data_IF_029036727366
#
_entry.id   IF_029036727366
#
_cell.length_a   1.000
_cell.length_b   1.000
_cell.length_c   1.000
_cell.angle_alpha   90.00
_cell.angle_beta   90.00
_cell.angle_gamma   90.00
#
_symmetry.space_group_name_H-M   'P 1'
#
loop_
_entity.id
_entity.type
_entity.pdbx_description
1 polymer ?
#
# COMPACT_ATOMS: atom_id res chain seq x y z
N UNK A 1 -32.73 -0.41 -11.13
CA UNK A 1 -31.47 -0.73 -12.34
C UNK A 1 -31.71 -1.53 -13.42
N UNK A 2 -31.58 -1.65 -14.59
CA UNK A 2 -32.15 -2.05 -15.86
C UNK A 2 -32.52 -1.02 -17.00
N UNK A 3 -31.69 0.23 -16.78
CA UNK A 3 -32.02 1.50 -17.70
C UNK A 3 -30.88 1.39 -18.60
N UNK A 4 -30.92 0.45 -19.07
CA UNK A 4 -29.59 -0.02 -20.25
C UNK A 4 -28.60 0.88 -20.24
N UNK A 5 -27.74 1.42 -19.44
CA UNK A 5 -26.68 2.26 -19.11
C UNK A 5 -25.29 1.85 -19.96
N UNK A 6 -25.57 0.21 -19.77
CA UNK A 6 -24.39 -0.61 -20.40
C UNK A 6 -24.55 -0.47 -21.68
N UNK A 7 -25.74 -0.62 -22.14
CA UNK A 7 -25.54 -0.94 -23.77
C UNK A 7 -25.71 0.45 -24.26
N UNK A 8 -26.71 1.41 -24.04
CA UNK A 8 -26.54 2.98 -24.52
C UNK A 8 -25.85 4.06 -24.24
N UNK A 9 -25.07 3.98 -23.21
CA UNK A 9 -24.13 4.66 -22.78
C UNK A 9 -22.87 4.46 -22.47
N UNK A 10 -22.19 3.00 -22.13
CA UNK A 10 -20.66 2.92 -22.03
C UNK A 10 -20.14 2.43 -23.20
N UNK A 11 -20.88 1.34 -23.68
CA UNK A 11 -20.29 0.18 -24.75
C UNK A 11 -20.46 1.71 -26.05
N UNK A 12 -21.51 2.46 -26.00
CA UNK A 12 -20.96 3.56 -27.12
C UNK A 12 -20.07 4.37 -27.12
N UNK A 13 -19.63 4.60 -25.98
CA UNK A 13 -18.19 5.20 -25.55
C UNK A 13 -17.13 4.79 -25.92
N UNK A 14 -16.97 3.95 -25.06
CA UNK A 14 -16.36 2.90 -25.56
C UNK A 14 -15.10 2.83 -27.21
N UNK A 15 -16.53 2.51 -27.99
CA UNK A 15 -16.56 2.26 -29.34
C UNK A 15 -15.74 3.38 -30.19
N UNK A 16 -16.13 4.95 -29.44
CA UNK A 16 -15.46 6.17 -30.27
C UNK A 16 -13.86 6.34 -29.78
N UNK A 17 -13.37 5.52 -29.18
CA UNK A 17 -12.04 4.94 -28.80
C UNK A 17 -11.12 6.66 -28.97
N UNK A 18 -11.38 7.64 -27.83
CA UNK A 18 -10.91 8.12 -28.41
C UNK A 18 -10.18 9.06 -27.08
N UNK A 19 -10.16 8.29 -26.10
CA UNK A 19 -9.27 8.50 -24.51
C UNK A 19 -9.41 7.26 -24.06
N UNK A 20 -8.83 7.19 -22.73
CA UNK A 20 -8.74 5.87 -21.95
C UNK A 20 -9.60 6.40 -20.78
N UNK A 21 -10.19 4.87 -20.38
CA UNK A 21 -11.46 5.03 -19.92
C UNK A 21 -11.19 3.75 -18.30
N UNK A 22 -12.19 4.40 -17.62
CA UNK A 22 -11.75 3.24 -16.52
C UNK A 22 -13.13 3.38 -16.28
N UNK A 23 -13.73 1.86 -16.09
CA UNK A 23 -15.32 1.08 -15.84
C UNK A 23 -15.28 0.19 -15.32
N UNK A 24 -15.94 0.41 -14.45
CA UNK A 24 -16.65 -0.84 -13.45
C UNK A 24 -17.64 -1.30 -14.03
N UNK A 25 -17.39 -2.61 -14.01
CA UNK A 25 -17.74 -3.78 -14.99
C UNK A 25 -18.29 -4.94 -14.30
N UNK A 26 -18.96 -4.96 -13.03
CA UNK A 26 -19.71 -5.99 -12.17
C UNK A 26 -20.20 -7.39 -12.18
N UNK A 27 -20.26 -7.41 -13.55
CA UNK A 27 -20.62 -8.68 -14.87
C UNK A 27 -19.64 -9.57 -14.84
N UNK A 28 -18.41 -8.41 -15.75
CA UNK A 28 -17.32 -8.30 -16.96
C UNK A 28 -17.84 -8.62 -17.95
N UNK A 29 -19.21 -8.16 -18.32
CA UNK A 29 -19.77 -8.20 -19.79
C UNK A 29 -19.29 -7.11 -20.43
N UNK A 30 -19.10 -6.07 -20.34
CA UNK A 30 -18.28 -4.82 -20.68
C UNK A 30 -16.77 -5.56 -21.21
N UNK A 31 -15.73 -6.17 -20.58
CA UNK A 31 -14.79 -6.33 -21.34
C UNK A 31 -14.76 -8.06 -22.15
N UNK A 32 -15.60 -8.59 -21.94
CA UNK A 32 -15.68 -9.94 -22.40
C UNK A 32 -16.29 -9.23 -24.53
N UNK A 33 -17.41 -8.41 -24.18
CA UNK A 33 -17.94 -8.00 -25.64
C UNK A 33 -17.25 -6.79 -26.09
N UNK A 34 -16.56 -5.73 -25.54
CA UNK A 34 -15.66 -4.81 -26.12
C UNK A 34 -13.91 -5.41 -26.14
N UNK A 35 -13.66 -5.97 -25.29
CA UNK A 35 -11.90 -5.94 -25.01
C UNK A 35 -11.68 -6.25 -25.96
N UNK A 36 -11.84 -6.96 -26.48
CA UNK A 36 -10.83 -7.49 -28.03
C UNK A 36 -11.26 -6.39 -28.74
N UNK A 37 -11.92 -5.46 -29.06
CA UNK A 37 -11.87 -4.69 -29.85
C UNK A 37 -10.86 -3.71 -29.53
N UNK A 38 -10.81 -3.17 -28.19
CA UNK A 38 -9.79 -2.58 -27.63
C UNK A 38 -8.63 -2.42 -27.98
N UNK A 39 -8.71 -4.20 -27.70
CA UNK A 39 -6.99 -4.69 -27.90
C UNK A 39 -6.64 -4.42 -29.46
N UNK A 40 -7.79 -4.95 -30.29
CA UNK A 40 -6.86 -4.51 -31.67
C UNK A 40 -6.61 -3.29 -32.33
N UNK A 41 -7.13 -1.94 -30.96
CA UNK A 41 -6.63 -0.81 -31.51
C UNK A 41 -6.25 -0.18 -30.78
N UNK A 42 -5.00 -0.87 -29.91
CA UNK A 42 -3.54 -0.57 -28.99
C UNK A 42 -4.53 0.16 -28.11
N UNK A 43 -5.49 -0.46 -27.45
CA UNK A 43 -5.27 -0.26 -25.45
C UNK A 43 -4.73 -0.93 -25.14
N UNK A 44 -3.71 -0.75 -23.71
CA UNK A 44 -3.99 -1.48 -23.41
C UNK A 44 -4.95 -1.16 -22.21
N UNK A 45 -5.43 -2.89 -21.95
CA UNK A 45 -6.43 -3.77 -21.10
C UNK A 45 -6.02 -3.62 -19.72
N UNK A 46 -6.16 -3.43 -18.78
CA UNK A 46 -5.98 -3.56 -17.46
C UNK A 46 -6.90 -3.81 -16.89
N UNK A 47 -6.92 -4.88 -16.21
CA UNK A 47 -8.15 -5.59 -15.64
C UNK A 47 -8.09 -6.01 -13.64
N UNK A 48 -8.34 -5.44 -12.90
CA UNK A 48 -8.57 -5.85 -11.18
C UNK A 48 -9.47 -6.22 -10.96
N UNK A 49 -10.13 -7.72 -10.98
CA UNK A 49 -10.78 -8.77 -10.44
C UNK A 49 -10.71 -8.65 -8.89
N UNK A 50 -11.79 -8.54 -8.60
CA UNK A 50 -12.11 -9.04 -7.10
C UNK A 50 -13.02 -9.89 -7.07
N UNK A 51 -13.77 -10.53 -7.55
CA UNK A 51 -14.56 -11.52 -7.35
C UNK A 51 -13.61 -12.76 -7.63
N UNK A 52 -12.18 -13.01 -8.48
CA UNK A 52 -11.49 -13.70 -8.42
C UNK A 52 -9.99 -13.12 -8.64
N UNK A 53 -9.09 -13.04 -7.71
CA UNK A 53 -8.18 -12.53 -7.82
C UNK A 53 -6.98 -13.50 -9.01
N UNK A 54 -7.20 -14.71 -9.09
CA UNK A 54 -6.37 -15.45 -10.06
C UNK A 54 -6.55 -14.86 -11.19
N UNK A 55 -7.38 -13.95 -12.10
CA UNK A 55 -8.25 -13.95 -13.18
C UNK A 55 -7.46 -11.96 -12.55
N UNK A 56 -7.39 -11.62 -11.72
CA UNK A 56 -7.02 -10.20 -11.72
C UNK A 56 -5.62 -9.99 -12.14
N UNK A 57 -5.17 -8.46 -12.72
CA UNK A 57 -3.53 -8.26 -13.01
C UNK A 57 -3.06 -8.23 -11.59
N UNK A 58 -1.91 -8.04 -11.24
CA UNK A 58 -0.77 -7.94 -10.23
C UNK A 58 -1.44 -6.27 -10.55
N UNK A 59 -0.67 -5.31 -9.20
CA UNK A 59 -0.95 -4.14 -8.82
C UNK A 59 0.50 -3.80 -7.47
N UNK A 60 1.25 -3.22 -7.82
CA UNK A 60 2.62 -2.95 -7.03
C UNK A 60 2.23 -1.68 -6.72
N UNK A 61 1.70 -1.30 -5.48
CA UNK A 61 1.72 0.27 -5.53
C UNK A 61 2.90 1.14 -5.25
N UNK A 62 4.32 0.49 -4.87
CA UNK A 62 5.47 0.70 -4.63
C UNK A 62 6.09 1.13 -6.26
N UNK A 63 5.65 1.13 -6.94
CA UNK A 63 6.25 1.63 -8.45
C UNK A 63 5.64 2.66 -8.77
N UNK A 64 4.56 3.35 -8.15
CA UNK A 64 4.60 4.47 -7.69
C UNK A 64 4.64 5.73 -7.35
N UNK A 65 5.45 5.26 -5.99
CA UNK A 65 6.06 6.25 -5.14
C UNK A 65 7.13 6.89 -5.87
N UNK A 66 6.86 8.27 -5.85
CA UNK A 66 7.91 8.98 -6.63
C UNK A 66 8.85 10.23 -5.19
N UNK A 67 8.28 10.50 -4.04
CA UNK A 67 8.27 11.13 -3.51
C UNK A 67 8.45 10.59 -1.84
N UNK A 68 8.61 11.16 -0.90
CA UNK A 68 8.04 10.74 0.77
C UNK A 68 6.68 11.04 1.03
N UNK A 69 5.68 11.94 -0.07
CA UNK A 69 4.68 12.48 0.77
C UNK A 69 3.65 10.97 -0.33
N UNK A 70 4.45 10.78 -1.21
CA UNK A 70 3.36 9.10 -1.84
C UNK A 70 3.35 7.96 -1.04
N UNK A 71 4.67 8.07 -0.22
CA UNK A 71 4.99 6.66 0.82
C UNK A 71 3.78 7.44 2.45
N UNK A 72 3.76 8.54 2.25
CA UNK A 72 2.92 8.83 3.33
C UNK A 72 1.09 8.90 3.37
N UNK A 73 0.74 8.77 1.92
CA UNK A 73 -0.37 8.52 1.08
C UNK A 73 -0.57 6.95 1.14
N UNK A 74 0.25 6.18 1.11
CA UNK A 74 -0.21 4.85 0.82
C UNK A 74 -0.23 4.08 2.21
N UNK A 75 0.74 5.06 3.16
CA UNK A 75 0.36 4.38 4.63
C UNK A 75 -1.02 4.66 4.78
N UNK A 76 -1.25 6.06 4.93
CA UNK A 76 -2.59 6.59 5.04
C UNK A 76 -3.60 5.92 4.48
N UNK A 77 -3.60 5.40 2.93
CA UNK A 77 -4.33 4.35 2.21
C UNK A 77 -4.69 3.01 3.56
N UNK A 78 -3.51 2.62 3.33
CA UNK A 78 -3.35 1.40 4.30
C UNK A 78 -4.10 1.00 5.36
N UNK A 79 -3.94 2.10 6.45
CA UNK A 79 -4.04 2.67 7.53
C UNK A 79 -6.09 2.88 7.63
N UNK A 80 -6.69 3.48 6.83
CA UNK A 80 -7.96 4.26 6.56
C UNK A 80 -8.76 2.70 6.41
N UNK A 81 -8.21 1.99 4.94
CA UNK A 81 -8.76 1.06 4.06
C UNK A 81 -8.56 -0.71 5.44
N UNK A 82 -7.77 -0.62 6.37
CA UNK A 82 -7.47 -1.84 7.39
C UNK A 82 -8.82 -1.51 8.34
N UNK A 83 -8.96 -0.43 8.83
CA UNK A 83 -9.82 0.07 10.10
C UNK A 83 -11.36 -0.57 9.45
N UNK A 84 -11.80 -1.08 10.36
CA UNK A 84 -13.46 -1.58 9.88
C UNK A 84 -14.55 -0.96 9.80
N UNK A 85 -15.38 -0.36 8.85
CA UNK A 85 -16.50 0.75 9.21
C UNK A 85 -17.08 0.59 10.80
N UNK A 86 -16.89 1.53 11.52
CA UNK A 86 -17.81 1.93 12.71
C UNK A 86 -16.34 2.40 13.64
N UNK A 87 -15.29 2.46 13.33
CA UNK A 87 -14.29 2.68 14.50
C UNK A 87 -14.31 4.52 14.11
N UNK A 88 -14.86 5.61 14.36
CA UNK A 88 -14.58 7.22 14.04
C UNK A 88 -12.90 7.05 14.80
N UNK A 89 -12.38 7.41 13.90
CA UNK A 89 -10.86 7.61 14.06
C UNK A 89 -10.69 8.24 15.09
N UNK A 90 -10.63 8.29 16.56
CA UNK A 90 -9.87 9.25 17.21
C UNK A 90 -8.42 8.88 17.12
N UNK A 91 -8.24 9.91 16.71
CA UNK A 91 -6.01 9.78 16.62
C UNK A 91 -5.69 9.51 17.63
N UNK A 92 -5.71 8.11 17.99
CA UNK A 92 -5.81 7.39 19.18
C UNK A 92 -3.41 7.80 18.85
N UNK A 93 -2.89 7.62 19.72
CA UNK A 93 -1.71 7.88 19.62
C UNK A 93 -1.27 6.09 19.31
N UNK A 94 -1.67 5.19 19.59
CA UNK A 94 -1.71 3.73 18.62
C UNK A 94 -1.69 4.27 17.10
N UNK A 95 -2.74 4.95 16.48
CA UNK A 95 -3.02 4.87 15.28
C UNK A 95 -1.47 5.85 14.47
N UNK A 96 -0.96 7.07 15.57
CA UNK A 96 0.18 7.58 14.61
C UNK A 96 1.21 6.90 15.14
N UNK A 97 1.53 6.13 16.07
CA UNK A 97 2.96 5.32 16.08
C UNK A 97 2.61 4.43 14.65
N UNK A 98 1.65 3.53 14.55
CA UNK A 98 1.26 2.77 13.59
C UNK A 98 1.86 3.38 12.30
N UNK A 99 1.63 4.31 12.00
CA UNK A 99 1.78 5.23 10.86
C UNK A 99 3.14 5.33 10.68
N UNK A 100 3.89 5.74 11.58
CA UNK A 100 5.12 6.54 11.96
C UNK A 100 6.13 4.95 11.39
N UNK A 101 5.88 3.65 12.19
CA UNK A 101 6.31 2.50 11.91
C UNK A 101 6.27 2.06 10.06
N UNK A 102 4.72 1.68 9.82
CA UNK A 102 5.08 1.79 8.64
C UNK A 102 5.52 2.77 7.43
N UNK A 103 5.50 3.88 7.89
CA UNK A 103 5.89 5.23 6.87
C UNK A 103 7.83 4.67 6.77
N UNK A 104 8.34 4.36 7.99
CA UNK A 104 9.82 3.72 8.32
C UNK A 104 9.90 2.71 7.76
N UNK A 105 9.26 1.59 7.73
CA UNK A 105 9.60 0.16 6.92
C UNK A 105 9.30 0.67 5.35
N UNK A 106 8.16 1.02 4.48
CA UNK A 106 7.55 1.36 3.25
C UNK A 106 9.36 2.27 2.78
N UNK A 107 9.31 3.36 3.82
CA UNK A 107 10.72 4.25 2.72
C UNK A 107 11.95 3.27 3.22
N UNK A 108 11.85 2.90 3.98
CA UNK A 108 13.44 1.80 4.31
C UNK A 108 12.84 0.77 2.76
N UNK A 109 12.19 0.19 2.49
CA UNK A 109 11.92 -0.67 1.22
C UNK A 109 12.24 0.21 -0.23
N UNK A 110 11.84 1.37 0.20
CA UNK A 110 11.94 2.26 -1.40
C UNK A 110 13.21 3.36 -1.45
N UNK A 111 13.89 3.34 -0.77
CA UNK A 111 15.23 4.09 -0.89
C UNK A 111 16.41 2.66 -0.24
N UNK A 112 16.71 1.80 -0.20
CA UNK A 112 17.46 0.72 0.15
C UNK A 112 17.12 -0.37 -0.28
N UNK A 113 16.04 -1.06 -0.85
CA UNK A 113 15.99 -2.27 -1.20
C UNK A 113 15.77 -2.25 -3.02
N UNK A 114 16.19 -3.00 -3.11
CA UNK A 114 16.64 -3.55 -5.11
C UNK A 114 15.02 -3.00 -5.38
N UNK A 115 14.93 -2.86 -6.96
CA UNK A 115 13.56 -2.50 -7.43
C UNK A 115 12.41 -4.00 -7.21
N UNK A 116 12.91 -5.28 -7.44
CA UNK A 116 12.21 -6.52 -7.31
C UNK A 116 12.21 -6.66 -5.86
N UNK A 117 12.42 -6.56 -4.98
CA UNK A 117 11.90 -6.74 -3.94
C UNK A 117 11.12 -5.15 -3.11
N UNK A 118 11.01 -4.20 -3.89
CA UNK A 118 10.20 -2.88 -3.24
C UNK A 118 8.54 -3.33 -3.53
N UNK A 119 8.13 -4.10 -2.28
CA UNK A 119 6.76 -4.70 -2.85
C UNK A 119 5.89 -4.91 -1.33
N UNK A 120 4.76 -5.13 -1.03
CA UNK A 120 4.25 -5.31 0.24
C UNK A 120 4.87 -7.21 0.79
N UNK A 121 5.30 -7.80 -0.35
CA UNK A 121 5.95 -8.89 0.41
C UNK A 121 7.04 -8.74 1.37
N UNK A 122 7.80 -7.78 1.13
CA UNK A 122 9.00 -7.72 1.64
C UNK A 122 8.61 -6.63 2.49
N UNK A 123 7.60 -6.23 2.68
CA UNK A 123 7.03 -5.27 3.94
C UNK A 123 6.41 -5.91 4.65
N UNK A 124 5.73 -7.17 4.51
CA UNK A 124 5.32 -8.03 5.51
C UNK A 124 6.47 -9.05 5.96
N UNK A 125 7.61 -9.73 5.55
CA UNK A 125 8.60 -9.87 5.84
C UNK A 125 9.39 -8.91 7.13
N UNK A 126 9.10 -7.73 7.02
CA UNK A 126 10.03 -6.44 7.52
C UNK A 126 9.21 -6.92 9.07
N UNK A 127 7.78 -6.43 8.56
CA UNK A 127 6.67 -6.28 9.80
C UNK A 127 6.95 -7.93 10.94
N UNK A 128 6.95 -8.95 10.47
CA UNK A 128 7.41 -10.51 10.78
C UNK A 128 8.55 -10.11 11.54
N UNK A 129 9.63 -9.79 11.02
CA UNK A 129 10.98 -9.73 11.43
C UNK A 129 11.43 -9.19 12.70
N UNK A 130 10.23 -8.10 12.74
CA UNK A 130 10.20 -7.35 14.09
C UNK A 130 9.29 -7.70 15.23
N UNK A 131 9.01 -9.07 14.97
CA UNK A 131 8.53 -9.42 16.62
C UNK A 131 9.30 -8.96 17.87
N UNK A 132 8.84 -8.66 19.01
CA UNK A 132 9.26 -8.28 19.97
C UNK A 132 9.45 -9.25 20.80
N UNK A 133 10.55 -9.65 21.77
CA UNK A 133 10.54 -10.62 22.71
C UNK A 133 9.69 -9.59 23.90
N UNK A 134 8.76 -9.98 24.74
CA UNK A 134 8.54 -9.93 26.11
C UNK A 134 9.40 -10.16 27.14
N UNK A 135 10.38 -10.87 26.78
CA UNK A 135 11.65 -11.85 28.22
C UNK A 135 12.72 -10.66 28.34
N UNK A 136 12.94 -9.62 27.15
CA UNK A 136 14.44 -9.32 27.04
C UNK A 136 14.16 -8.07 26.75
N UNK A 137 13.89 -6.98 27.45
CA UNK A 137 14.25 -5.47 27.26
C UNK A 137 15.18 -4.80 26.12
N UNK A 138 16.11 -5.43 26.12
CA UNK A 138 17.66 -5.11 25.28
C UNK A 138 17.57 -5.83 23.92
N UNK A 139 16.71 -6.79 24.28
CA UNK A 139 16.54 -7.89 22.44
C UNK A 139 16.15 -6.79 21.55
N UNK A 140 17.17 -6.92 20.49
CA UNK A 140 17.27 -6.20 19.29
C UNK A 140 16.51 -7.10 18.50
N UNK A 141 15.39 -7.34 17.55
CA UNK A 141 15.06 -7.73 16.29
C UNK A 141 16.05 -7.06 15.42
N UNK A 142 15.56 -8.19 14.14
CA UNK A 142 16.18 -8.08 12.74
C UNK A 142 16.44 -6.78 12.12
N UNK A 143 14.84 -5.87 12.27
CA UNK A 143 14.23 -4.60 12.20
C UNK A 143 15.55 -3.61 12.69
N UNK A 144 15.40 -3.34 13.80
CA UNK A 144 16.42 -2.81 14.83
C UNK A 144 17.66 -2.63 14.53
N UNK A 145 18.63 -3.53 14.12
CA UNK A 145 19.46 -3.83 13.09
C UNK A 145 19.76 -3.43 12.14
N UNK A 146 18.85 -3.05 10.76
CA UNK A 146 18.62 -2.81 10.15
C UNK A 146 18.69 -1.30 10.08
N UNK A 147 18.06 -0.70 10.79
CA UNK A 147 17.50 0.73 11.33
C UNK A 147 19.04 1.22 11.85
N UNK A 148 19.52 0.60 13.18
CA UNK A 148 20.80 1.14 13.38
C UNK A 148 22.03 0.93 12.06
N UNK A 149 22.00 0.01 11.33
CA UNK A 149 23.02 -0.26 10.31
C UNK A 149 22.73 1.20 8.99
N UNK A 150 21.17 1.71 9.11
CA UNK A 150 21.23 2.84 8.37
C UNK A 150 21.48 3.62 8.81
N UNK A 151 21.14 4.01 10.36
CA UNK A 151 21.53 5.37 10.91
C UNK A 151 22.98 5.31 10.90
N UNK A 152 24.05 4.21 11.06
CA UNK A 152 25.49 4.91 11.13
C UNK A 152 25.68 5.45 9.92
N UNK A 153 25.07 4.91 8.71
CA UNK A 153 25.65 5.21 6.96
C UNK A 153 24.65 6.76 7.16
N UNK A 154 23.76 6.97 7.40
CA UNK A 154 22.81 8.74 7.20
C UNK A 154 22.21 8.58 8.13
N UNK A 155 22.13 9.57 9.56
CA UNK A 155 21.44 9.79 10.55
C UNK A 155 20.66 10.44 10.69
N UNK A 156 20.07 11.34 9.21
CA UNK A 156 19.16 12.52 8.87
C UNK A 156 18.38 11.48 7.29
N UNK A 157 18.58 9.96 7.15
CA UNK A 157 17.69 9.35 6.46
C UNK A 157 16.44 9.26 6.91
N UNK A 158 15.18 9.76 5.92
CA UNK A 158 13.90 10.16 6.22
C UNK A 158 13.13 8.83 7.01
N UNK A 159 13.91 7.64 6.54
CA UNK A 159 12.88 5.78 7.23
C UNK A 159 14.12 6.35 8.91
N UNK A 160 14.88 6.20 9.17
CA UNK A 160 15.34 6.04 10.45
C UNK A 160 14.95 7.22 11.40
N UNK A 161 14.60 8.62 10.86
CA UNK A 161 14.00 9.68 11.53
C UNK A 161 12.07 9.24 11.49
N UNK A 162 11.50 8.48 11.09
CA UNK A 162 10.59 7.89 11.20
C UNK A 162 10.82 6.51 12.58
N UNK A 163 11.42 5.74 12.08
CA UNK A 163 11.35 4.95 13.17
C UNK A 163 11.96 4.90 14.46
N UNK A 164 13.10 5.93 14.87
CA UNK A 164 13.33 6.74 16.16
C UNK A 164 12.03 7.38 16.41
N UNK A 165 11.42 7.70 16.15
CA UNK A 165 9.98 8.83 16.48
C UNK A 165 9.31 7.59 17.38
N UNK A 166 8.92 6.19 16.79
CA UNK A 166 8.16 5.26 16.92
C UNK A 166 8.90 4.93 18.23
N UNK A 167 10.47 4.30 18.08
CA UNK A 167 11.12 3.73 19.23
C UNK A 167 10.73 4.49 20.70
N UNK A 168 11.18 6.25 20.58
CA UNK A 168 11.38 6.92 21.95
C UNK A 168 9.59 6.91 22.66
N UNK A 169 7.88 6.36 21.55
CA UNK A 169 7.09 6.58 21.37
C UNK A 169 6.66 5.64 22.61
N UNK A 170 7.49 4.43 22.16
CA UNK A 170 7.31 3.30 23.18
C UNK A 170 7.84 3.17 24.45
N UNK A 171 9.17 3.97 24.41
CA UNK A 171 9.79 3.79 25.70
C UNK A 171 9.17 4.94 26.69
N UNK A 172 8.36 5.80 26.50
CA UNK A 172 8.04 7.05 26.65
C UNK A 172 6.33 6.26 27.70
N UNK A 173 5.31 5.00 26.94
CA UNK A 173 4.41 4.75 27.43
C UNK A 173 4.77 4.35 29.17
N UNK A 174 4.11 5.50 29.70
CA UNK A 174 3.62 4.36 31.12
C UNK A 174 2.78 3.20 31.16
N UNK A 175 3.43 2.06 31.83
CA UNK A 175 3.03 0.77 31.78
C UNK A 175 2.00 1.53 32.90
N UNK A 176 0.68 1.48 32.07
CA UNK A 176 -0.38 1.39 32.83
C UNK A 176 -0.90 -0.13 33.01
N UNK A 177 -1.00 -0.57 34.23
CA UNK A 177 -1.34 -2.09 34.77
C UNK A 177 -3.24 -2.29 35.01
#
# INVERSE_FOLDING_TARGET
>A
SGSGKTRFFVKPNLMQMHSSYVVTDPKGTVLVECGRMLSENDYRIKVLNTINFAKSMHYNPFAYIRSEKDILKLVNTIIVNTKGEGQQASEDFWVKAEKLYYTALIAYIWYEAPEEEQNFSMLIDLVDASEAREDDENFKNAVDLLFEELEQKNPNHFAVRQYKTVSYTHLTLPTKL
#
